data_IF_961586629976
#
_entry.id   IF_961586629976
#
_cell.length_a   1.000
_cell.length_b   1.000
_cell.length_c   1.000
_cell.angle_alpha   90.00
_cell.angle_beta   90.00
_cell.angle_gamma   90.00
#
_symmetry.space_group_name_H-M   'P 1'
#
loop_
_entity.id
_entity.type
_entity.pdbx_description
1 polymer ?
#
# COMPACT_ATOMS: atom_id res chain seq x y z
N UNK A 1 -32.67 22.14 116.71
CA UNK A 1 -34.35 22.40 116.12
C UNK A 1 -33.26 21.86 114.30
N UNK A 2 -33.82 20.70 113.98
CA UNK A 2 -33.52 19.99 112.46
C UNK A 2 -33.89 21.40 111.62
N UNK A 3 -33.56 21.06 110.04
CA UNK A 3 -34.01 21.32 109.25
C UNK A 3 -34.02 19.84 108.45
N UNK A 4 -34.84 18.93 108.36
CA UNK A 4 -35.13 18.27 107.10
C UNK A 4 -35.41 18.79 105.75
N UNK A 5 -34.67 18.74 104.83
CA UNK A 5 -35.25 18.83 103.10
C UNK A 5 -34.43 18.04 101.92
N UNK A 6 -34.72 18.14 100.90
CA UNK A 6 -35.34 16.62 100.99
C UNK A 6 -34.21 15.68 99.58
N UNK A 7 -34.32 14.49 99.75
CA UNK A 7 -33.65 13.49 98.71
C UNK A 7 -34.14 13.98 97.39
N UNK A 8 -33.51 14.36 96.52
CA UNK A 8 -33.45 14.60 95.25
C UNK A 8 -33.25 13.10 94.84
N UNK A 9 -34.92 12.46 94.68
CA UNK A 9 -34.64 11.17 93.93
C UNK A 9 -33.82 11.11 92.21
N UNK A 10 -32.59 10.46 92.32
CA UNK A 10 -32.06 11.00 91.13
C UNK A 10 -32.55 10.75 89.72
N UNK A 11 -32.07 11.45 88.56
CA UNK A 11 -32.46 11.78 87.82
C UNK A 11 -30.88 11.13 86.92
N UNK A 12 -29.94 10.12 87.20
CA UNK A 12 -28.78 9.61 86.98
C UNK A 12 -29.28 8.70 85.95
N UNK A 13 -30.47 7.76 85.94
CA UNK A 13 -31.18 7.01 84.89
C UNK A 13 -31.24 7.69 83.46
N UNK A 14 -31.68 8.59 83.19
CA UNK A 14 -31.93 8.72 81.87
C UNK A 14 -31.06 9.01 80.88
N UNK A 15 -29.89 9.86 81.65
CA UNK A 15 -28.78 10.47 80.63
C UNK A 15 -27.99 8.87 79.97
N UNK A 16 -27.77 8.20 80.85
CA UNK A 16 -27.41 6.73 80.10
C UNK A 16 -28.66 6.10 79.46
N UNK A 17 -29.74 6.13 79.01
CA UNK A 17 -30.48 6.07 77.96
C UNK A 17 -30.42 6.56 76.54
N UNK A 18 -30.14 7.64 77.09
CA UNK A 18 -30.08 8.66 75.70
C UNK A 18 -28.84 8.49 75.69
N UNK A 19 -27.66 8.47 75.99
CA UNK A 19 -26.34 8.06 75.57
C UNK A 19 -26.43 6.82 74.74
N UNK A 20 -27.05 5.54 75.25
CA UNK A 20 -27.24 4.48 74.52
C UNK A 20 -27.96 4.53 73.13
N UNK A 21 -28.76 5.61 72.90
CA UNK A 21 -30.04 6.04 71.82
C UNK A 21 -28.85 6.96 70.96
N UNK A 22 -27.83 7.83 71.23
CA UNK A 22 -27.31 8.56 70.63
C UNK A 22 -25.81 7.43 70.02
N UNK A 23 -25.56 6.88 71.10
CA UNK A 23 -24.49 5.69 70.14
C UNK A 23 -25.04 4.76 69.60
N UNK A 24 -26.02 4.24 69.59
CA UNK A 24 -27.07 3.73 68.51
C UNK A 24 -26.55 4.25 66.90
N UNK A 25 -27.35 6.18 67.52
CA UNK A 25 -27.62 6.54 66.04
C UNK A 25 -26.18 6.64 65.30
N UNK A 26 -25.06 7.03 66.25
CA UNK A 26 -23.93 7.03 65.61
C UNK A 26 -23.17 5.75 64.97
N UNK A 27 -23.17 4.85 65.48
CA UNK A 27 -22.89 3.55 64.53
C UNK A 27 -23.50 3.05 63.68
N UNK A 28 -24.79 3.70 63.48
CA UNK A 28 -25.82 3.67 62.08
C UNK A 28 -24.99 4.72 60.87
N UNK A 29 -24.91 5.53 61.52
CA UNK A 29 -24.41 6.71 60.52
C UNK A 29 -22.90 6.33 60.11
N UNK A 30 -22.12 5.64 61.03
CA UNK A 30 -20.78 5.45 61.13
C UNK A 30 -20.74 4.45 59.69
N UNK A 31 -21.44 3.18 60.00
CA UNK A 31 -21.55 2.28 59.14
C UNK A 31 -22.15 2.22 57.94
N UNK A 32 -22.92 3.51 57.70
CA UNK A 32 -23.94 3.74 56.52
C UNK A 32 -22.90 4.86 55.61
N UNK A 33 -21.55 5.44 56.77
CA UNK A 33 -20.85 6.03 55.45
C UNK A 33 -19.60 5.31 55.34
N UNK A 34 -19.30 4.44 55.94
CA UNK A 34 -18.22 3.48 55.68
C UNK A 34 -18.72 2.70 54.54
N UNK A 35 -19.77 2.36 54.36
CA UNK A 35 -20.59 1.30 53.17
C UNK A 35 -20.42 2.41 51.76
N UNK A 36 -20.99 4.01 52.53
CA UNK A 36 -20.71 5.00 50.94
C UNK A 36 -19.70 5.00 50.50
N UNK A 37 -18.29 5.15 51.45
CA UNK A 37 -16.94 5.51 50.93
C UNK A 37 -16.79 4.11 50.06
N UNK A 38 -16.95 2.60 50.80
CA UNK A 38 -16.09 1.25 50.02
C UNK A 38 -16.92 0.96 48.64
N UNK A 39 -18.35 1.56 48.81
CA UNK A 39 -18.86 1.61 47.70
C UNK A 39 -18.41 2.51 46.00
N UNK A 40 -18.26 3.31 46.70
CA UNK A 40 -17.85 4.51 45.92
C UNK A 40 -16.50 4.33 45.41
N UNK A 41 -15.58 4.03 46.66
CA UNK A 41 -14.05 3.61 46.15
C UNK A 41 -14.19 2.50 44.78
N UNK A 42 -14.86 1.19 44.84
CA UNK A 42 -15.23 0.00 44.16
C UNK A 42 -15.48 0.89 43.19
N UNK A 43 -16.70 1.90 43.03
CA UNK A 43 -17.54 2.12 41.36
C UNK A 43 -16.03 3.18 40.78
N UNK A 44 -15.08 4.01 41.38
CA UNK A 44 -14.08 4.77 41.10
C UNK A 44 -13.18 3.49 39.86
N UNK A 45 -13.09 2.23 41.22
CA UNK A 45 -11.91 1.59 40.59
C UNK A 45 -12.65 0.52 38.84
N UNK A 46 -13.60 0.41 39.25
CA UNK A 46 -14.12 0.08 37.82
C UNK A 46 -14.43 0.56 36.85
N UNK A 47 -14.45 2.09 37.10
CA UNK A 47 -14.45 3.44 36.05
C UNK A 47 -13.38 2.91 35.74
N UNK A 48 -12.36 3.64 36.56
CA UNK A 48 -10.66 3.38 35.67
C UNK A 48 -10.68 2.10 34.97
N UNK A 49 -10.66 0.98 35.68
CA UNK A 49 -10.47 -0.62 35.04
C UNK A 49 -11.50 -0.44 33.21
N UNK A 50 -12.63 0.11 33.82
CA UNK A 50 -13.18 -0.22 32.13
C UNK A 50 -12.19 1.17 30.72
N UNK A 51 -11.82 2.22 31.56
CA UNK A 51 -11.22 2.89 30.81
C UNK A 51 -9.84 2.49 29.94
N UNK A 52 -9.54 1.80 31.12
CA UNK A 52 -7.96 1.83 30.75
C UNK A 52 -8.36 -0.12 29.48
N UNK A 53 -9.16 -0.69 29.99
CA UNK A 53 -9.64 -2.30 29.39
C UNK A 53 -9.98 -1.63 27.90
N UNK A 54 -10.72 0.10 27.41
CA UNK A 54 -11.16 0.01 26.52
C UNK A 54 -9.72 0.39 25.78
N UNK A 55 -9.01 1.72 26.37
CA UNK A 55 -7.64 2.05 25.44
C UNK A 55 -6.98 0.93 25.50
N UNK A 56 -7.36 -0.21 26.00
CA UNK A 56 -5.96 -1.60 25.18
C UNK A 56 -7.13 -2.11 23.95
N UNK A 57 -8.07 -2.40 24.29
CA UNK A 57 -9.02 -3.04 23.22
C UNK A 57 -8.28 -1.73 22.06
N UNK A 58 -8.71 -0.54 21.99
CA UNK A 58 -8.69 0.35 21.14
C UNK A 58 -6.88 0.28 20.49
N UNK A 59 -5.99 0.16 21.21
CA UNK A 59 -4.53 -0.18 20.95
C UNK A 59 -4.25 -1.31 20.32
N UNK A 60 -5.19 -2.45 20.59
CA UNK A 60 -4.96 -3.59 20.03
C UNK A 60 -5.78 -3.52 18.37
N UNK A 61 -6.72 -2.80 18.72
CA UNK A 61 -7.21 -2.39 16.88
C UNK A 61 -6.11 -1.98 15.98
N UNK A 62 -5.42 -0.52 16.30
CA UNK A 62 -4.31 -0.01 15.89
C UNK A 62 -3.48 -0.95 15.69
N UNK A 63 -3.06 -1.65 16.31
CA UNK A 63 -1.76 -2.66 16.37
C UNK A 63 -2.30 -3.64 15.32
N UNK A 64 -3.46 -4.62 15.45
CA UNK A 64 -4.08 -5.42 14.57
C UNK A 64 -4.03 -4.43 13.05
N UNK A 65 -4.17 -3.40 12.63
CA UNK A 65 -4.41 -2.88 11.21
C UNK A 65 -2.60 -2.75 10.81
N UNK A 66 -1.95 -1.84 11.51
CA UNK A 66 -0.75 -2.29 11.88
C UNK A 66 -0.01 -3.50 11.34
N UNK A 67 -0.01 -4.55 11.73
CA UNK A 67 0.40 -5.77 11.41
C UNK A 67 -0.02 -6.77 10.42
N UNK A 68 -1.38 -6.43 10.13
CA UNK A 68 -1.78 -6.77 8.63
C UNK A 68 -1.26 -6.08 7.80
N UNK A 69 -0.77 -5.06 8.00
CA UNK A 69 0.02 -3.84 6.91
C UNK A 69 1.48 -4.37 6.48
N UNK A 70 2.48 -5.31 7.84
CA UNK A 70 3.62 -5.81 7.71
C UNK A 70 3.17 -7.40 7.10
N UNK A 71 1.84 -8.05 8.09
CA UNK A 71 2.07 -9.54 7.32
C UNK A 71 0.22 -9.56 7.05
N UNK A 72 0.05 -9.70 5.90
CA UNK A 72 -1.57 -10.06 5.22
C UNK A 72 -1.84 -11.21 5.99
N UNK A 73 -1.07 -12.30 6.43
CA UNK A 73 -1.31 -13.78 7.38
C UNK A 73 -1.44 -13.06 8.46
N UNK A 74 -1.19 -12.70 9.10
CA UNK A 74 -1.39 -11.94 10.76
C UNK A 74 -2.93 -12.29 11.21
N UNK A 75 -3.13 -13.36 12.03
CA UNK A 75 -4.33 -14.21 12.71
C UNK A 75 -4.19 -13.54 14.02
N UNK A 76 -3.54 -12.50 14.45
CA UNK A 76 -4.14 -12.37 15.88
C UNK A 76 -3.08 -13.05 17.32
N UNK A 77 -3.22 -12.79 17.90
CA UNK A 77 -2.45 -12.85 19.25
C UNK A 77 -3.58 -13.09 20.67
N UNK A 78 -3.21 -13.74 21.36
CA UNK A 78 -4.12 -13.90 22.13
C UNK A 78 -3.39 -13.65 23.97
N UNK A 79 -4.18 -13.24 24.94
CA UNK A 79 -3.51 -13.06 26.36
C UNK A 79 -2.25 -11.97 26.35
N UNK A 80 -1.95 -10.75 25.48
CA UNK A 80 -0.64 -10.51 25.37
C UNK A 80 -0.90 -9.25 26.61
N UNK A 81 0.31 -9.39 27.25
CA UNK A 81 0.55 -8.33 28.09
C UNK A 81 0.77 -7.12 27.61
N UNK A 82 0.23 -5.76 28.11
CA UNK A 82 0.67 -4.54 28.02
C UNK A 82 -0.03 -4.05 29.25
N UNK A 83 1.31 -2.92 29.77
CA UNK A 83 0.82 -1.96 31.01
C UNK A 83 0.36 -3.04 32.04
N UNK A 84 -0.53 -2.09 32.28
CA UNK A 84 -1.65 -2.85 33.88
C UNK A 84 -2.72 -3.77 33.01
N UNK A 85 -2.68 -4.53 32.09
CA UNK A 85 -4.03 -5.59 31.64
C UNK A 85 -3.19 -6.07 30.87
N UNK A 86 -4.27 -6.93 30.07
CA UNK A 86 -3.85 -8.32 28.46
C UNK A 86 -4.92 -7.39 27.62
N UNK A 87 -4.34 -7.80 26.68
CA UNK A 87 -5.54 -7.86 25.33
C UNK A 87 -5.17 -8.95 23.97
N UNK A 88 -6.17 -9.43 23.21
CA UNK A 88 -6.54 -10.38 22.49
C UNK A 88 -6.85 -9.75 20.99
N UNK A 89 -6.01 -10.17 20.12
CA UNK A 89 -6.70 -9.89 19.02
C UNK A 89 -7.23 -11.18 18.10
N UNK A 90 -8.38 -11.23 17.20
CA UNK A 90 -8.35 -12.12 16.37
C UNK A 90 -9.06 -11.25 15.21
N UNK A 91 -8.47 -12.51 14.08
CA UNK A 91 -8.58 -11.42 12.60
C UNK A 91 -9.14 -13.07 11.94
N UNK A 92 -10.30 -12.51 11.53
CA UNK A 92 -11.09 -13.51 10.84
C UNK A 92 -11.57 -12.66 9.14
N UNK A 93 -11.44 -13.39 8.50
CA UNK A 93 -11.41 -12.85 6.76
C UNK A 93 -13.51 -13.13 6.42
N UNK A 94 -13.62 -11.75 6.06
CA UNK A 94 -14.98 -11.69 5.86
C UNK A 94 -15.73 -12.47 4.12
N UNK A 95 -14.62 -11.26 3.47
CA UNK A 95 -14.14 -11.81 2.01
C UNK A 95 -13.29 -11.73 1.47
N UNK A 96 -12.35 -11.84 0.14
CA UNK A 96 -11.13 -11.29 -0.10
C UNK A 96 -10.33 -10.06 0.28
N UNK A 97 -10.89 -9.06 0.61
CA UNK A 97 -10.83 -7.84 0.82
C UNK A 97 -11.11 -7.42 2.29
N UNK A 98 -11.55 -7.76 3.15
CA UNK A 98 -12.62 -6.94 4.13
C UNK A 98 -12.16 -8.17 5.34
N UNK A 99 -11.49 -8.19 6.43
CA UNK A 99 -11.25 -9.10 7.23
C UNK A 99 -11.81 -7.96 8.67
N UNK A 100 -12.43 -8.90 9.40
CA UNK A 100 -13.18 -8.82 10.45
C UNK A 100 -12.25 -8.86 11.65
N UNK A 101 -11.79 -7.34 12.42
CA UNK A 101 -10.20 -7.56 13.15
C UNK A 101 -11.70 -7.46 14.89
N UNK A 102 -11.77 -8.49 15.84
CA UNK A 102 -12.11 -8.62 17.23
C UNK A 102 -10.77 -8.15 18.09
N UNK A 103 -10.76 -7.50 18.66
CA UNK A 103 -10.07 -6.90 20.16
C UNK A 103 -10.60 -6.50 21.45
N UNK A 104 -10.06 -7.77 22.45
CA UNK A 104 -10.22 -7.79 23.75
C UNK A 104 -9.52 -7.16 24.38
N UNK A 105 -9.65 -6.05 25.14
CA UNK A 105 -8.75 -5.78 26.17
C UNK A 105 -9.44 -6.01 27.90
N UNK A 106 -8.41 -6.00 29.00
CA UNK A 106 -8.91 -6.95 29.75
C UNK A 106 -7.71 -6.37 31.03
N UNK A 107 -9.10 -5.93 31.78
CA UNK A 107 -7.94 -5.36 33.25
C UNK A 107 -8.10 -5.68 34.40
N UNK A 108 -7.34 -6.21 35.75
CA UNK A 108 -5.91 -6.72 35.43
C UNK A 108 -5.35 -7.59 34.59
N UNK A 109 -6.35 -8.90 34.50
CA UNK A 109 -5.94 -9.86 33.74
C UNK A 109 -7.26 -10.47 32.86
N UNK A 110 -6.78 -11.67 32.30
CA UNK A 110 -8.03 -12.63 31.61
C UNK A 110 -8.82 -13.22 32.47
N UNK A 111 -7.80 -13.69 33.40
CA UNK A 111 -8.84 -14.77 34.70
C UNK A 111 -9.38 -14.31 35.71
N UNK A 112 -9.39 -13.49 35.94
CA UNK A 112 -10.11 -12.39 36.69
C UNK A 112 -10.25 -11.05 36.33
N UNK A 113 -10.73 -10.82 35.15
CA UNK A 113 -10.96 -9.34 35.06
C UNK A 113 -12.07 -8.51 35.83
N UNK A 114 -11.60 -7.04 36.17
CA UNK A 114 -12.22 -6.02 36.68
C UNK A 114 -13.02 -5.67 35.53
N UNK A 115 -12.06 -5.37 34.54
CA UNK A 115 -12.93 -5.12 33.64
C UNK A 115 -12.56 -5.55 32.06
N UNK A 116 -13.48 -5.86 31.14
CA UNK A 116 -13.22 -6.07 29.48
C UNK A 116 -14.10 -5.36 28.55
N UNK A 117 -13.16 -4.99 27.62
CA UNK A 117 -14.05 -4.20 27.03
C UNK A 117 -13.63 -4.99 25.63
N UNK A 118 -14.67 -5.11 24.57
CA UNK A 118 -14.73 -5.60 23.25
C UNK A 118 -15.01 -4.88 22.08
N UNK A 119 -14.02 -4.38 21.05
CA UNK A 119 -14.25 -3.80 20.17
C UNK A 119 -14.11 -4.47 18.49
N UNK A 120 -14.85 -4.60 17.60
CA UNK A 120 -15.17 -5.18 16.39
C UNK A 120 -14.93 -4.03 15.65
N UNK A 121 -13.96 -4.12 14.64
CA UNK A 121 -14.40 -3.22 13.03
C UNK A 121 -14.04 -4.21 12.04
N UNK A 122 -14.14 -3.85 10.95
CA UNK A 122 -14.12 -4.24 10.02
C UNK A 122 -12.35 -3.64 9.40
N UNK A 123 -11.71 -3.98 8.80
CA UNK A 123 -10.41 -3.76 8.33
C UNK A 123 -10.73 -3.49 6.59
N UNK A 124 -10.42 -2.99 5.79
CA UNK A 124 -10.94 -3.56 4.12
C UNK A 124 -9.70 -3.51 3.45
N UNK A 125 -9.07 -3.86 2.53
CA UNK A 125 -7.89 -3.58 1.42
C UNK A 125 -9.13 -2.39 0.29
N UNK A 126 -8.75 -1.42 0.78
CA UNK A 126 -8.77 0.04 -0.44
C UNK A 126 -8.34 -0.70 -1.70
N UNK A 127 -9.14 -1.58 -2.51
CA UNK A 127 -8.62 -1.93 -3.87
C UNK A 127 -8.97 -0.53 -5.18
N UNK A 128 -9.30 0.49 -4.67
CA UNK A 128 -9.88 1.49 -5.64
C UNK A 128 -8.75 2.22 -5.84
N UNK A 129 -7.21 2.13 -5.35
CA UNK A 129 -6.50 3.11 -5.89
C UNK A 129 -5.10 2.14 -6.26
N UNK A 130 -4.75 1.68 -7.30
CA UNK A 130 -3.02 0.82 -7.61
C UNK A 130 -2.68 1.95 -7.10
N UNK A 131 -2.46 1.70 -5.43
CA UNK A 131 -1.29 2.77 -4.68
C UNK A 131 0.28 2.57 -4.91
N UNK A 132 0.66 3.96 -6.13
CA UNK A 132 1.99 3.86 -6.50
C UNK A 132 2.74 4.85 -5.69
N UNK A 133 3.81 4.51 -5.03
CA UNK A 133 4.37 4.99 -3.95
C UNK A 133 5.11 6.47 -4.78
N UNK A 134 5.49 6.10 -5.75
CA UNK A 134 6.77 6.55 -6.51
C UNK A 134 6.68 7.19 -8.36
N UNK A 135 7.34 8.42 -8.78
CA UNK A 135 6.61 8.88 -9.74
C UNK A 135 7.15 7.50 -10.82
N UNK A 136 8.10 6.79 -10.59
CA UNK A 136 8.59 5.60 -11.06
C UNK A 136 9.49 4.50 -10.47
N UNK A 137 8.64 3.41 -10.60
CA UNK A 137 9.14 2.19 -9.82
C UNK A 137 9.84 0.97 -10.63
N UNK A 138 11.15 0.95 -10.26
CA UNK A 138 11.82 -0.38 -10.76
C UNK A 138 12.38 -1.35 -9.01
N UNK A 139 12.13 -2.82 -10.29
CA UNK A 139 12.20 -3.85 -9.05
C UNK A 139 14.56 -4.27 -8.83
N UNK A 140 14.60 -5.42 -8.80
CA UNK A 140 16.00 -5.56 -8.70
C UNK A 140 16.94 -5.01 -9.60
N UNK A 141 15.79 -5.34 -11.14
CA UNK A 141 16.95 -5.35 -12.18
C UNK A 141 17.09 -3.47 -12.55
N UNK A 142 16.31 -3.01 -11.64
CA UNK A 142 16.66 -1.41 -11.85
C UNK A 142 16.44 -0.48 -12.88
N UNK A 143 16.86 0.73 -13.09
CA UNK A 143 17.01 1.68 -14.25
C UNK A 143 18.40 2.02 -15.11
N UNK A 144 18.22 1.88 -16.52
CA UNK A 144 19.19 2.26 -17.20
C UNK A 144 18.50 3.47 -17.95
N UNK A 145 19.35 4.18 -18.06
CA UNK A 145 19.15 5.31 -18.75
C UNK A 145 20.33 6.14 -19.73
N UNK A 146 19.74 5.66 -21.03
CA UNK A 146 21.02 6.06 -22.11
C UNK A 146 20.42 7.39 -23.06
N UNK A 147 21.26 8.18 -23.65
CA UNK A 147 20.88 9.75 -24.32
C UNK A 147 20.48 10.91 -23.60
N UNK A 148 19.50 11.15 -23.99
CA UNK A 148 19.37 12.49 -23.85
C UNK A 148 17.93 12.07 -22.60
N UNK A 149 17.64 10.78 -22.55
CA UNK A 149 16.43 10.23 -21.58
C UNK A 149 16.54 10.81 -20.40
N UNK A 150 14.68 11.00 -19.99
CA UNK A 150 14.57 11.62 -18.97
C UNK A 150 13.80 11.24 -17.89
N UNK A 151 13.54 11.59 -16.80
CA UNK A 151 12.19 11.07 -15.71
C UNK A 151 11.82 12.43 -14.58
N UNK A 152 10.85 13.08 -14.81
CA UNK A 152 9.76 14.16 -14.30
C UNK A 152 9.23 13.57 -13.19
N UNK A 153 10.04 13.44 -11.78
CA UNK A 153 9.77 13.04 -10.95
C UNK A 153 10.45 12.50 -10.20
N UNK A 154 9.96 11.66 -8.57
CA UNK A 154 11.26 10.40 -8.19
C UNK A 154 11.32 9.50 -8.53
N UNK A 155 12.20 8.36 -8.53
CA UNK A 155 12.53 6.94 -8.83
C UNK A 155 13.20 6.49 -7.25
N UNK A 156 12.45 5.43 -7.39
CA UNK A 156 12.62 4.23 -6.48
C UNK A 156 12.90 3.30 -7.32
N UNK A 157 14.19 2.91 -6.91
CA UNK A 157 14.84 1.38 -7.50
C UNK A 157 15.05 0.35 -6.49
N UNK A 158 14.41 -0.71 -6.63
CA UNK A 158 14.97 -2.05 -5.70
C UNK A 158 16.80 -2.31 -5.95
N UNK A 159 16.91 -1.92 -7.39
CA UNK A 159 18.58 -2.46 -7.89
C UNK A 159 19.09 -0.98 -8.85
N UNK A 160 20.03 -1.20 -9.32
CA UNK A 160 20.88 -0.28 -9.75
C UNK A 160 20.32 1.26 -10.49
N UNK A 161 20.73 2.25 -10.95
CA UNK A 161 20.18 3.35 -11.40
C UNK A 161 21.01 3.75 -11.99
N UNK A 162 21.80 3.19 -13.13
CA UNK A 162 22.79 3.71 -14.33
C UNK A 162 22.38 4.56 -15.33
N UNK A 163 23.61 5.63 -15.56
CA UNK A 163 23.26 6.28 -16.65
C UNK A 163 24.28 6.08 -17.72
N UNK A 164 24.15 6.74 -19.05
CA UNK A 164 25.53 6.77 -19.95
C UNK A 164 25.63 7.86 -20.46
N UNK A 165 25.17 8.61 -20.58
CA UNK A 165 24.97 10.43 -21.19
C UNK A 165 24.18 10.88 -21.34
N UNK A 166 23.84 11.85 -21.01
CA UNK A 166 23.31 13.34 -21.22
C UNK A 166 21.75 13.26 -20.66
N UNK A 167 21.80 12.38 -19.46
CA UNK A 167 20.15 12.15 -18.68
C UNK A 167 19.57 12.72 -17.61
N UNK A 168 18.71 13.06 -17.49
CA UNK A 168 18.38 13.67 -16.25
C UNK A 168 17.46 13.35 -15.45
N UNK A 169 17.20 12.95 -14.08
CA UNK A 169 16.05 12.61 -13.14
C UNK A 169 15.58 14.28 -12.63
N UNK A 170 15.06 14.89 -12.75
CA UNK A 170 13.97 16.18 -11.94
C UNK A 170 13.16 15.40 -10.86
N UNK A 171 14.13 14.74 -9.78
CA UNK A 171 13.38 14.27 -8.29
C UNK A 171 14.62 13.64 -7.71
N UNK A 172 14.08 13.05 -6.73
CA UNK A 172 14.95 12.43 -5.17
C UNK A 172 14.93 10.68 -6.47
N UNK A 173 16.17 10.29 -6.23
CA UNK A 173 16.62 8.57 -6.67
C UNK A 173 17.13 8.18 -5.11
N UNK A 174 16.48 6.94 -5.59
CA UNK A 174 16.44 5.93 -4.75
C UNK A 174 17.07 4.65 -5.23
N UNK A 175 18.22 3.97 -4.53
CA UNK A 175 18.56 2.93 -5.01
C UNK A 175 18.31 2.06 -3.55
N UNK A 176 17.91 1.08 -3.36
CA UNK A 176 17.63 0.24 -1.91
C UNK A 176 18.87 -0.44 -1.88
N UNK A 177 18.30 -1.22 -0.63
CA UNK A 177 18.85 -2.40 -0.16
C UNK A 177 20.81 -2.06 -0.55
N UNK A 178 21.71 -3.58 0.25
CA UNK A 178 23.11 -2.91 0.58
C UNK A 178 23.78 -3.09 -0.82
N UNK A 179 23.09 -3.60 -1.75
CA UNK A 179 23.39 -3.35 -3.19
C UNK A 179 23.61 -2.62 -4.09
N UNK A 180 22.49 -1.35 -3.24
CA UNK A 180 22.25 -0.52 -3.99
C UNK A 180 23.14 0.49 -4.95
N UNK A 181 23.29 0.57 -6.07
CA UNK A 181 24.09 1.44 -6.63
C UNK A 181 23.61 2.84 -7.98
N UNK A 182 24.13 3.67 -7.73
CA UNK A 182 23.94 4.60 -8.63
C UNK A 182 25.04 5.37 -9.70
N UNK A 183 25.34 5.48 -10.38
CA UNK A 183 25.97 6.27 -11.30
C UNK A 183 26.06 7.11 -12.75
N UNK A 184 26.40 7.75 -13.17
CA UNK A 184 26.59 7.79 -14.40
C UNK A 184 24.69 9.13 -14.99
N UNK A 185 24.40 9.50 -13.80
CA UNK A 185 23.02 10.37 -14.22
C UNK A 185 23.20 11.59 -13.28
N UNK A 186 22.60 12.32 -14.08
CA UNK A 186 22.64 13.74 -13.50
C UNK A 186 21.02 13.84 -12.22
N UNK A 187 20.96 14.05 -11.27
CA UNK A 187 19.69 14.05 -10.26
C UNK A 187 19.45 15.02 -9.89
N UNK A 188 18.48 16.22 -10.05
CA UNK A 188 18.58 17.66 -9.66
C UNK A 188 18.06 17.64 -8.04
N UNK A 189 18.05 16.77 -7.21
CA UNK A 189 17.61 16.51 -6.06
C UNK A 189 18.57 15.46 -5.31
N UNK A 190 18.07 14.82 -4.32
CA UNK A 190 18.81 14.04 -3.28
C UNK A 190 18.91 12.80 -4.13
N UNK A 191 19.95 12.31 -3.62
CA UNK A 191 20.36 10.70 -3.97
C UNK A 191 20.54 9.63 -2.90
N UNK A 192 20.15 8.81 -3.04
CA UNK A 192 20.19 7.60 -2.01
C UNK A 192 20.63 6.46 -2.47
N UNK A 193 21.67 5.49 -1.74
CA UNK A 193 21.94 4.32 -2.33
C UNK A 193 22.84 3.93 -1.82
N UNK A 194 23.52 2.55 -1.61
CA UNK A 194 24.72 1.97 -0.61
C UNK A 194 25.67 2.39 -1.03
N UNK A 195 26.30 2.50 -2.37
CA UNK A 195 27.27 3.25 -3.46
C UNK A 195 27.05 4.40 -4.61
N UNK A 196 27.22 5.22 -4.72
CA UNK A 196 27.10 6.12 -5.34
C UNK A 196 28.53 6.64 -6.53
N UNK A 197 28.41 6.16 -7.90
CA UNK A 197 29.01 6.54 -8.96
C UNK A 197 30.25 5.39 -9.37
N UNK A 198 30.82 5.51 -10.06
CA UNK A 198 32.10 4.36 -10.99
C UNK A 198 32.95 5.14 -11.52
N UNK A 199 34.19 4.40 -11.71
CA UNK A 199 35.42 5.04 -12.13
C UNK A 199 34.98 5.12 -13.98
N UNK A 200 34.11 4.56 -14.29
CA UNK A 200 34.08 5.17 -15.72
C UNK A 200 33.23 6.43 -16.23
N UNK A 201 32.25 6.49 -15.38
CA UNK A 201 31.17 7.99 -15.43
C UNK A 201 30.87 8.41 -14.38
N UNK A 202 30.94 9.99 -14.69
CA UNK A 202 30.37 11.01 -13.38
C UNK A 202 29.19 11.25 -13.60
N UNK A 203 28.74 10.84 -12.02
CA UNK A 203 27.67 11.13 -11.71
C UNK A 203 27.40 12.87 -10.84
N UNK A 204 26.41 13.49 -11.35
CA UNK A 204 26.02 14.40 -10.44
C UNK A 204 24.61 14.56 -9.65
N UNK A 205 24.89 14.94 -9.11
CA UNK A 205 23.97 15.24 -7.49
C UNK A 205 23.71 16.51 -7.75
N UNK A 206 22.50 17.95 -7.36
CA UNK A 206 22.25 19.27 -7.40
C UNK A 206 21.98 19.20 -6.05
N UNK A 207 21.55 18.32 -5.19
CA UNK A 207 21.03 18.39 -3.77
C UNK A 207 22.35 17.25 -2.90
N UNK A 208 21.64 16.82 -2.54
CA UNK A 208 22.38 15.93 -0.98
C UNK A 208 22.58 14.20 -1.19
N UNK A 209 23.69 13.50 -0.97
CA UNK A 209 23.76 12.53 -1.52
C UNK A 209 24.31 11.45 0.26
N UNK A 210 23.26 10.58 0.15
CA UNK A 210 23.23 9.59 1.02
C UNK A 210 24.02 8.48 1.01
N UNK A 211 25.11 7.95 1.29
CA UNK A 211 26.00 6.30 1.15
C UNK A 211 26.37 6.15 2.18
N UNK A 212 26.67 4.88 2.04
CA UNK A 212 27.50 3.85 3.36
C UNK A 212 29.50 4.38 3.03
N UNK A 213 29.97 3.96 2.16
CA UNK A 213 31.29 4.19 2.26
C UNK A 213 32.14 4.25 0.62
N UNK A 214 30.96 4.34 -0.21
CA UNK A 214 32.00 4.33 -1.65
C UNK A 214 31.26 5.58 -2.14
N UNK A 215 31.92 6.83 -2.72
CA UNK A 215 31.26 7.79 -3.61
C UNK A 215 32.70 8.00 -4.37
N UNK A 216 32.13 7.75 -6.09
CA UNK A 216 33.39 7.36 -6.99
C UNK A 216 32.88 8.68 -8.36
N UNK A 217 33.80 9.29 -8.66
CA UNK A 217 33.50 10.33 -9.64
C UNK A 217 32.24 10.87 -9.82
N UNK A 218 32.27 11.31 -8.37
CA UNK A 218 30.88 11.98 -8.31
C UNK A 218 30.56 13.48 -7.56
N UNK A 219 30.04 14.67 -8.33
CA UNK A 219 29.55 15.80 -8.16
C UNK A 219 29.16 15.85 -7.17
N UNK A 220 28.78 16.83 -6.22
CA UNK A 220 27.38 16.93 -5.27
C UNK A 220 27.78 18.26 -4.82
N UNK A 221 26.75 18.82 -4.98
CA UNK A 221 26.56 20.39 -4.78
C UNK A 221 26.15 20.82 -3.64
N UNK A 222 25.31 19.79 -2.42
CA UNK A 222 25.06 20.16 -1.59
C UNK A 222 25.78 19.06 -0.92
N UNK A 223 24.94 18.53 0.33
CA UNK A 223 26.02 17.82 1.41
C UNK A 223 26.12 16.26 0.98
N UNK A 224 27.14 16.02 1.05
CA UNK A 224 27.70 14.52 1.41
C UNK A 224 27.23 13.82 2.15
N UNK A 225 26.39 12.83 3.11
CA UNK A 225 26.34 12.45 4.37
C UNK A 225 26.74 10.30 3.86
N UNK A 226 27.92 10.59 4.15
CA UNK A 226 28.53 8.67 4.80
C UNK A 226 28.26 8.56 5.66
N UNK A 227 28.11 7.00 5.56
CA UNK A 227 27.66 5.67 6.82
C UNK A 227 26.12 5.93 6.73
N UNK A 228 25.39 6.73 5.53
CA UNK A 228 24.03 6.57 5.74
C UNK A 228 23.54 5.25 5.93
N UNK A 229 22.20 4.74 6.52
CA UNK A 229 21.61 3.74 6.22
C UNK A 229 21.06 3.43 5.17
N UNK A 230 21.13 1.99 4.30
CA UNK A 230 20.89 1.60 3.22
C UNK A 230 19.41 1.56 3.02
N UNK A 231 18.38 2.41 2.37
CA UNK A 231 16.97 2.50 2.01
C UNK A 231 16.31 1.04 1.80
N UNK A 232 15.12 0.89 2.77
CA UNK A 232 14.62 -0.40 2.78
C UNK A 232 14.19 -0.98 1.26
N UNK A 233 14.35 -2.14 0.60
CA UNK A 233 13.59 -2.55 -0.27
C UNK A 233 12.16 -2.62 0.15
N UNK A 234 11.67 -2.48 -1.39
CA UNK A 234 10.36 -2.83 -1.32
C UNK A 234 9.69 -3.82 -2.58
N UNK A 235 8.54 -4.57 -2.06
CA UNK A 235 7.90 -5.08 -3.33
C UNK A 235 6.98 -4.26 -4.35
N UNK A 236 7.32 -4.81 -5.64
CA UNK A 236 6.42 -4.11 -6.64
C UNK A 236 4.95 -4.34 -6.34
N UNK A 237 3.91 -3.21 -6.79
CA UNK A 237 2.51 -3.12 -6.33
C UNK A 237 1.82 -4.03 -6.62
N UNK A 238 1.84 -4.52 -7.68
CA UNK A 238 0.52 -5.50 -8.23
C UNK A 238 0.66 -6.99 -8.05
N UNK A 239 0.56 -7.90 -7.61
CA UNK A 239 0.68 -9.05 -7.07
C UNK A 239 0.48 -10.30 -8.46
N UNK A 240 1.29 -11.59 -8.47
CA UNK A 240 0.52 -12.25 -9.63
C UNK A 240 -0.62 -12.69 -9.46
N UNK A 241 -1.14 -12.94 -8.35
CA UNK A 241 -2.55 -13.50 -7.91
C UNK A 241 -3.48 -12.70 -8.30
N UNK A 242 -3.27 -11.03 -8.41
CA UNK A 242 -4.41 -10.08 -8.40
C UNK A 242 -3.87 -10.33 -10.08
N UNK A 243 -3.49 -10.37 -11.12
CA UNK A 243 -3.03 -10.43 -12.44
C UNK A 243 -4.00 -11.75 -12.91
N UNK A 244 -4.19 -13.19 -11.85
CA UNK A 244 -4.39 -13.93 -12.16
C UNK A 244 -5.93 -13.71 -12.09
N UNK A 245 -6.69 -12.86 -11.08
CA UNK A 245 -7.86 -12.48 -11.16
C UNK A 245 -8.81 -11.72 -12.00
N UNK A 246 -7.87 -10.63 -13.20
CA UNK A 246 -8.28 -10.04 -13.81
C UNK A 246 -8.47 -10.87 -15.30
N UNK A 247 -6.93 -11.77 -15.27
CA UNK A 247 -7.39 -13.13 -16.37
C UNK A 247 -8.55 -13.91 -16.45
N UNK A 248 -8.83 -14.32 -14.85
CA UNK A 248 -9.77 -14.83 -15.04
C UNK A 248 -11.31 -14.39 -15.21
N UNK A 249 -11.59 -12.54 -14.53
CA UNK A 249 -12.64 -11.77 -15.46
C UNK A 249 -12.89 -11.41 -17.50
N UNK A 250 -11.24 -11.55 -17.34
CA UNK A 250 -11.37 -11.39 -18.74
C UNK A 250 -12.14 -12.84 -19.19
N UNK A 251 -11.55 -14.01 -19.11
CA UNK A 251 -11.59 -15.73 -18.95
C UNK A 251 -13.25 -15.55 -19.29
N UNK A 252 -14.05 -14.99 -18.15
CA UNK A 252 -15.64 -14.98 -17.90
C UNK A 252 -15.93 -14.50 -18.90
N UNK A 253 -15.82 -13.45 -19.69
CA UNK A 253 -16.02 -12.68 -20.76
C UNK A 253 -16.39 -13.81 -21.96
N UNK A 254 -15.28 -14.92 -22.14
CA UNK A 254 -15.89 -15.28 -23.68
C UNK A 254 -14.71 -15.28 -23.57
N UNK A 255 -14.51 -16.23 -24.78
CA UNK A 255 -12.82 -16.48 -25.77
C UNK A 255 -13.09 -16.01 -27.11
N UNK A 256 -12.04 -15.48 -27.58
CA UNK A 256 -12.11 -15.01 -28.88
C UNK A 256 -11.84 -16.03 -30.08
N UNK A 257 -12.03 -16.23 -31.30
CA UNK A 257 -11.67 -16.97 -31.99
C UNK A 257 -10.61 -16.32 -33.14
N UNK A 258 -9.27 -16.85 -33.02
CA UNK A 258 -8.01 -16.71 -33.78
C UNK A 258 -8.58 -17.25 -35.02
N UNK A 259 -7.75 -16.65 -35.90
CA UNK A 259 -7.63 -16.83 -37.49
C UNK A 259 -6.13 -16.75 -37.77
N UNK A 260 -5.67 -18.02 -38.20
CA UNK A 260 -4.36 -18.27 -38.87
C UNK A 260 -3.22 -17.48 -37.40
N UNK A 261 -3.72 -18.24 -36.20
CA UNK A 261 -2.90 -18.13 -35.30
C UNK A 261 -2.94 -16.30 -34.37
N UNK A 262 -3.78 -15.82 -35.31
CA UNK A 262 -3.63 -14.36 -34.51
C UNK A 262 -5.18 -13.88 -34.35
N UNK A 263 -5.27 -12.95 -33.55
CA UNK A 263 -6.47 -12.33 -33.64
C UNK A 263 -5.83 -10.33 -33.87
N UNK A 264 -6.33 -10.46 -35.18
CA UNK A 264 -5.82 -8.85 -35.56
C UNK A 264 -7.23 -8.14 -35.80
N UNK A 265 -7.12 -6.51 -35.62
CA UNK A 265 -8.11 -5.87 -35.76
C UNK A 265 -7.13 -4.29 -36.64
N UNK A 266 -7.36 -4.33 -38.10
CA UNK A 266 -6.83 -3.54 -38.43
C UNK A 266 -7.76 -1.95 -39.12
N UNK A 267 -8.55 -1.84 -39.20
CA UNK A 267 -9.60 -0.98 -39.71
C UNK A 267 -11.47 -0.80 -38.72
N UNK A 268 -12.17 0.29 -39.16
CA UNK A 268 -13.24 -0.09 -38.27
C UNK A 268 -13.30 0.46 -36.65
N UNK A 269 -14.32 0.02 -36.12
CA UNK A 269 -14.84 0.39 -34.65
C UNK A 269 -15.26 -1.04 -34.33
N UNK A 270 -14.71 -1.67 -33.31
CA UNK A 270 -14.89 -3.06 -32.63
C UNK A 270 -15.03 -2.81 -31.24
N UNK A 271 -15.70 -3.43 -30.55
CA UNK A 271 -16.02 -3.60 -29.05
C UNK A 271 -14.77 -4.96 -28.48
N UNK A 272 -14.84 -4.67 -27.38
CA UNK A 272 -13.86 -5.51 -26.99
C UNK A 272 -13.88 -5.78 -25.47
N UNK A 273 -13.45 -6.99 -24.95
CA UNK A 273 -13.50 -7.30 -23.49
C UNK A 273 -14.76 -7.09 -22.95
N UNK A 274 -14.88 -7.94 -21.64
CA UNK A 274 -14.13 -8.65 -21.32
C UNK A 274 -13.65 -9.87 -21.94
N UNK A 275 -12.49 -10.41 -22.50
CA UNK A 275 -12.22 -11.53 -22.80
C UNK A 275 -11.20 -12.00 -22.84
N UNK A 276 -10.93 -13.63 -23.18
CA UNK A 276 -9.59 -14.46 -23.46
C UNK A 276 -9.33 -14.08 -25.00
N UNK A 277 -7.94 -13.93 -25.57
CA UNK A 277 -7.66 -14.53 -26.58
C UNK A 277 -6.69 -15.01 -26.35
N UNK A 278 -7.22 -16.15 -27.21
CA UNK A 278 -5.80 -17.64 -26.83
C UNK A 278 -4.74 -17.71 -27.83
N UNK A 279 -4.46 -16.64 -28.57
CA UNK A 279 -3.18 -16.36 -29.65
C UNK A 279 -2.41 -14.60 -29.76
N UNK A 280 -1.76 -14.84 -30.40
CA UNK A 280 -1.15 -13.16 -30.77
C UNK A 280 -2.07 -12.05 -31.16
N UNK A 281 -2.52 -10.96 -30.61
CA UNK A 281 -3.37 -10.32 -30.76
C UNK A 281 -2.45 -8.73 -31.73
N UNK A 282 -2.96 -8.50 -32.74
CA UNK A 282 -2.70 -7.12 -33.25
C UNK A 282 -3.89 -6.33 -33.96
N UNK A 283 -3.43 -5.05 -32.98
CA UNK A 283 -4.08 -4.01 -33.80
C UNK A 283 -3.57 -2.67 -34.56
N UNK A 284 -3.97 -2.29 -35.76
CA UNK A 284 -2.87 -1.69 -36.51
C UNK A 284 -3.68 -0.94 -37.28
N UNK A 285 -3.46 -0.45 -38.36
CA UNK A 285 -3.77 0.20 -39.04
C UNK A 285 -4.60 1.77 -38.59
N UNK A 286 -5.53 2.01 -38.72
CA UNK A 286 -7.49 3.12 -38.17
C UNK A 286 -7.64 2.14 -37.10
N UNK A 287 -7.39 1.20 -36.67
CA UNK A 287 -8.51 0.52 -35.98
C UNK A 287 -9.01 1.35 -34.76
N UNK A 288 -10.04 1.65 -34.35
CA UNK A 288 -10.76 2.26 -33.55
C UNK A 288 -11.21 0.54 -32.37
N UNK A 289 -10.26 0.35 -31.36
CA UNK A 289 -11.15 -0.42 -30.44
C UNK A 289 -11.56 -0.13 -28.61
N UNK A 290 -12.99 -0.21 -28.74
CA UNK A 290 -13.84 0.51 -27.10
C UNK A 290 -13.56 -0.77 -26.26
N UNK A 291 -12.89 -1.24 -24.84
CA UNK A 291 -12.96 -1.45 -24.03
C UNK A 291 -14.07 -1.71 -23.21
N UNK A 292 -14.72 -2.59 -23.20
CA UNK A 292 -15.74 -2.93 -21.82
C UNK A 292 -15.14 -3.84 -20.62
N UNK A 293 -13.82 -4.20 -20.92
CA UNK A 293 -13.76 -4.51 -19.45
C UNK A 293 -11.87 -5.55 -19.59
N UNK A 294 -11.41 -6.02 -19.03
CA UNK A 294 -10.09 -7.20 -18.58
C UNK A 294 -9.89 -7.41 -20.26
N UNK A 295 -8.62 -7.85 -20.85
CA UNK A 295 -8.24 -8.70 -21.43
C UNK A 295 -6.81 -9.17 -21.68
N UNK A 296 -7.19 -10.75 -21.77
CA UNK A 296 -6.29 -12.11 -21.32
C UNK A 296 -5.51 -12.33 -23.16
N UNK A 297 -4.41 -12.35 -23.31
CA UNK A 297 -3.91 -12.74 -24.67
C UNK A 297 -2.74 -13.81 -24.07
N UNK A 298 -2.64 -15.24 -24.43
CA UNK A 298 -2.16 -15.79 -23.96
C UNK A 298 -1.10 -16.29 -25.32
N UNK A 299 -0.24 -14.69 -25.92
CA UNK A 299 0.69 -15.06 -26.92
C UNK A 299 1.52 -13.37 -26.53
N UNK A 300 1.75 -12.53 -27.79
CA UNK A 300 2.40 -11.60 -27.99
C UNK A 300 1.18 -10.61 -28.18
N UNK A 301 1.23 -9.02 -28.02
CA UNK A 301 0.15 -7.91 -28.38
C UNK A 301 1.04 -7.13 -28.80
N UNK A 302 0.41 -6.43 -30.28
CA UNK A 302 0.76 -5.88 -30.77
C UNK A 302 0.14 -4.44 -31.50
N UNK A 303 0.42 -3.41 -31.04
CA UNK A 303 -0.53 -2.15 -31.43
C UNK A 303 0.19 -1.14 -31.93
N UNK A 304 -0.20 -0.94 -33.33
CA UNK A 304 1.30 -0.31 -33.87
C UNK A 304 -0.11 1.14 -34.51
N UNK A 305 0.86 1.89 -35.76
CA UNK A 305 0.45 2.44 -36.70
C UNK A 305 0.06 3.65 -36.45
N UNK A 306 -2.01 3.74 -36.17
CA UNK A 306 -2.68 5.24 -36.22
C UNK A 306 -3.56 4.28 -35.25
N UNK A 307 -3.49 3.29 -34.99
CA UNK A 307 -4.90 2.52 -33.92
C UNK A 307 -5.04 3.42 -33.07
N UNK A 308 -6.33 3.33 -32.22
CA UNK A 308 -6.78 4.16 -31.33
C UNK A 308 -7.55 2.84 -30.29
N UNK A 309 -7.25 2.86 -28.89
CA UNK A 309 -7.55 1.97 -27.67
C UNK A 309 -7.99 2.88 -26.90
N UNK A 310 -9.33 2.81 -26.43
CA UNK A 310 -9.98 3.63 -25.56
C UNK A 310 -10.90 2.68 -24.92
N UNK A 311 -11.12 2.88 -23.41
CA UNK A 311 -11.98 2.67 -22.50
C UNK A 311 -13.60 2.85 -22.79
N UNK A 312 -14.82 2.35 -22.70
CA UNK A 312 -16.00 2.88 -23.29
C UNK A 312 -16.38 3.48 -21.47
N UNK A 313 -17.41 4.42 -21.81
CA UNK A 313 -17.58 5.49 -20.93
C UNK A 313 -18.25 5.09 -19.50
N UNK A 314 -19.23 3.57 -19.83
CA UNK A 314 -19.44 3.58 -19.22
C UNK A 314 -18.88 2.69 -17.85
N UNK A 315 -18.00 2.66 -18.00
CA UNK A 315 -16.44 1.98 -17.05
C UNK A 315 -16.36 2.96 -15.65
N UNK A 316 -16.87 4.40 -15.70
CA UNK A 316 -16.45 5.35 -14.67
C UNK A 316 -14.98 5.37 -14.81
N UNK A 317 -14.86 5.18 -13.54
CA UNK A 317 -13.30 5.39 -12.78
C UNK A 317 -12.69 4.04 -12.99
N UNK A 318 -13.04 2.87 -13.72
CA UNK A 318 -12.51 2.00 -13.43
C UNK A 318 -11.17 1.41 -14.25
N UNK A 319 -10.44 0.42 -13.35
CA UNK A 319 -9.14 0.47 -14.69
C UNK A 319 -9.14 -1.17 -15.01
N UNK A 320 -8.98 -0.87 -16.62
CA UNK A 320 -8.98 -2.15 -17.64
C UNK A 320 -7.53 -2.78 -17.84
N UNK A 321 -7.15 -3.95 -17.22
CA UNK A 321 -6.16 -4.27 -18.07
C UNK A 321 -6.20 -5.09 -19.31
N UNK A 322 -5.12 -5.02 -19.99
CA UNK A 322 -5.05 -5.65 -20.93
C UNK A 322 -3.50 -6.28 -20.62
N UNK A 323 -3.34 -7.68 -20.55
CA UNK A 323 -2.71 -8.78 -20.00
C UNK A 323 -2.14 -9.02 -21.11
N UNK A 324 -0.73 -9.83 -21.32
CA UNK A 324 0.34 -10.48 -22.15
C UNK A 324 0.65 -11.49 -20.90
N UNK A 325 -0.12 -12.87 -20.81
CA UNK A 325 0.12 -13.99 -20.48
C UNK A 325 0.29 -15.07 -21.09
N UNK A 326 1.07 -15.78 -21.38
CA UNK A 326 1.05 -17.34 -21.75
C UNK A 326 1.91 -17.78 -20.61
N UNK A 327 1.07 -18.65 -19.84
CA UNK A 327 1.31 -19.68 -19.46
C UNK A 327 2.51 -20.87 -19.57
N UNK A 328 2.31 -20.83 -20.58
CA UNK A 328 3.39 -22.24 -21.58
C UNK A 328 4.29 -21.61 -21.96
N UNK A 329 4.72 -19.93 -21.99
CA UNK A 329 6.21 -19.69 -22.59
C UNK A 329 6.10 -18.11 -21.97
N UNK A 330 6.09 -18.24 -20.81
CA UNK A 330 7.05 -16.04 -20.20
C UNK A 330 8.47 -16.09 -20.55
N UNK A 331 9.28 -16.59 -21.13
CA UNK A 331 10.64 -16.26 -21.56
C UNK A 331 10.62 -15.80 -22.62
N UNK A 332 10.14 -16.35 -23.57
CA UNK A 332 9.82 -15.63 -25.13
C UNK A 332 8.64 -15.16 -25.51
N UNK A 333 7.39 -15.17 -25.16
CA UNK A 333 6.46 -14.76 -25.31
C UNK A 333 5.72 -13.81 -24.46
N UNK A 334 4.66 -13.47 -24.37
CA UNK A 334 3.66 -12.99 -23.46
C UNK A 334 4.43 -11.24 -23.22
N UNK A 335 4.53 -10.59 -24.52
CA UNK A 335 4.82 -9.39 -25.13
C UNK A 335 4.39 -8.40 -25.43
N UNK A 336 4.41 -7.12 -24.75
CA UNK A 336 3.48 -6.00 -25.35
C UNK A 336 4.17 -4.84 -26.26
N UNK A 337 4.02 -4.65 -27.72
CA UNK A 337 4.97 -3.68 -28.54
C UNK A 337 3.76 -2.95 -28.93
N UNK A 338 4.35 -1.32 -28.47
CA UNK A 338 3.43 -0.37 -28.93
C UNK A 338 3.95 0.55 -29.57
N UNK A 339 4.13 0.53 -31.18
CA UNK A 339 5.01 1.47 -32.25
C UNK A 339 4.34 2.65 -32.45
N UNK A 340 4.84 3.35 -33.62
CA UNK A 340 4.51 4.84 -34.38
C UNK A 340 3.36 5.17 -33.76
N UNK A 341 2.22 5.87 -34.06
CA UNK A 341 1.40 6.92 -33.29
C UNK A 341 -0.13 6.15 -32.97
N UNK A 342 -0.17 5.09 -32.20
CA UNK A 342 -1.24 4.42 -31.96
C UNK A 342 -1.18 5.29 -30.22
N UNK A 343 -2.28 5.10 -29.78
CA UNK A 343 -2.98 6.34 -28.86
C UNK A 343 -4.07 5.53 -27.72
N UNK A 344 -4.00 6.11 -26.65
CA UNK A 344 -4.65 5.67 -25.63
C UNK A 344 -5.71 6.24 -25.22
N UNK A 345 -6.86 6.13 -24.80
CA UNK A 345 -7.81 7.04 -23.99
C UNK A 345 -8.48 6.50 -22.98
N UNK A 346 -8.56 7.11 -22.32
CA UNK A 346 -9.75 6.99 -20.72
C UNK A 346 -10.97 6.83 -20.82
N UNK A 347 -11.69 6.22 -19.90
CA UNK A 347 -13.07 6.37 -19.79
C UNK A 347 -13.52 8.54 -19.88
N UNK A 348 -13.07 8.93 -20.08
CA UNK A 348 -13.42 10.20 -19.67
C UNK A 348 -13.73 10.81 -18.46
N UNK A 349 -13.46 9.67 -17.01
CA UNK A 349 -13.52 9.85 -15.95
C UNK A 349 -12.36 9.95 -15.57
N UNK A 350 -11.94 11.06 -14.64
CA UNK A 350 -10.74 10.90 -13.71
C UNK A 350 -10.41 9.81 -13.01
N UNK A 351 -8.97 9.16 -12.89
CA UNK A 351 -9.09 7.88 -12.84
C UNK A 351 -9.09 6.44 -12.70
N UNK A 352 -9.69 6.69 -14.43
CA UNK A 352 -9.77 5.69 -15.04
C UNK A 352 -8.21 5.50 -15.86
N UNK A 353 -7.77 4.16 -16.21
CA UNK A 353 -6.49 4.03 -16.11
C UNK A 353 -7.13 3.21 -17.39
N UNK A 354 -6.18 2.72 -18.81
CA UNK A 354 -5.82 1.56 -19.51
C UNK A 354 -4.00 1.32 -18.47
N UNK A 355 -4.49 -0.05 -18.10
CA UNK A 355 -3.15 -0.85 -17.73
C UNK A 355 -2.65 -2.10 -18.65
N UNK A 356 -1.67 -1.63 -19.08
CA UNK A 356 -0.63 -3.13 -19.63
C UNK A 356 -0.37 -3.94 -19.00
N UNK A 357 -0.33 -4.93 -18.85
CA UNK A 357 0.35 -6.00 -17.91
C UNK A 357 1.24 -6.65 -19.14
N UNK A 358 2.76 -7.17 -18.83
CA UNK A 358 2.99 -8.30 -19.51
C UNK A 358 3.76 -8.86 -17.92
N UNK A 359 3.39 -10.07 -18.69
CA UNK A 359 3.53 -11.78 -18.11
C UNK A 359 5.18 -12.05 -18.32
N UNK A 360 6.05 -11.49 -19.17
CA UNK A 360 7.68 -12.10 -19.58
C UNK A 360 8.59 -11.77 -18.62
N UNK A 361 8.98 -12.64 -18.13
CA UNK A 361 9.88 -13.24 -17.50
C UNK A 361 11.53 -13.56 -18.06
N UNK A 362 12.00 -12.93 -19.21
CA UNK A 362 13.15 -12.97 -19.43
C UNK A 362 14.04 -11.94 -18.72
N UNK A 363 13.41 -10.99 -18.02
CA UNK A 363 14.65 -10.10 -17.78
C UNK A 363 14.98 -10.81 -16.35
N UNK A 364 14.64 -11.45 -15.51
CA UNK A 364 14.41 -11.63 -14.38
C UNK A 364 15.89 -13.00 -13.94
N UNK A 365 15.32 -13.81 -15.53
CA UNK A 365 16.72 -15.16 -15.79
C UNK A 365 17.51 -14.09 -16.35
N UNK A 366 18.00 -13.30 -16.73
CA UNK A 366 19.05 -13.08 -16.84
C UNK A 366 19.28 -12.54 -18.50
N UNK A 367 18.09 -13.19 -18.79
CA UNK A 367 17.97 -12.90 -20.83
C UNK A 367 17.69 -11.52 -21.10
N UNK A 368 17.98 -10.97 -22.57
CA UNK A 368 17.67 -9.68 -23.07
C UNK A 368 16.30 -9.26 -23.80
N UNK A 369 15.12 -10.50 -23.52
CA UNK A 369 14.00 -10.08 -24.12
C UNK A 369 12.89 -8.83 -23.49
N UNK A 370 12.49 -7.98 -24.29
CA UNK A 370 11.45 -6.63 -23.80
C UNK A 370 10.41 -7.67 -23.42
N UNK A 371 9.80 -6.55 -22.69
CA UNK A 371 8.04 -7.37 -21.86
C UNK A 371 7.56 -6.35 -22.47
N UNK A 372 7.44 -5.24 -22.50
CA UNK A 372 6.69 -4.08 -22.79
C UNK A 372 7.92 -3.04 -23.68
N UNK A 373 7.34 -3.26 -24.85
CA UNK A 373 8.65 -1.81 -26.08
C UNK A 373 7.41 -0.93 -26.12
N UNK A 374 7.93 0.25 -25.80
CA UNK A 374 7.00 1.49 -26.15
C UNK A 374 8.04 2.41 -27.18
N UNK A 375 7.48 2.19 -28.45
CA UNK A 375 8.06 3.44 -29.46
C UNK A 375 6.86 4.61 -29.77
N UNK A 376 7.25 6.12 -29.19
CA UNK A 376 7.05 7.26 -29.93
C UNK A 376 5.15 7.65 -29.49
N UNK A 377 4.87 6.72 -28.23
CA UNK A 377 3.26 6.71 -27.53
C UNK A 377 3.18 7.76 -26.83
N UNK A 378 1.65 8.76 -27.04
CA UNK A 378 1.03 9.86 -26.18
C UNK A 378 0.19 9.41 -25.52
N UNK A 379 0.34 9.55 -24.22
CA UNK A 379 -0.55 9.44 -23.06
C UNK A 379 -1.83 8.46 -22.99
N UNK A 380 -2.12 8.56 -21.42
CA UNK A 380 -3.08 7.91 -20.87
C UNK A 380 -3.35 6.69 -20.55
N UNK A 381 -1.91 6.00 -20.60
CA UNK A 381 -1.50 4.45 -20.02
C UNK A 381 -0.50 4.33 -18.97
N UNK A 382 -0.66 3.24 -18.33
CA UNK A 382 0.51 2.69 -17.50
C UNK A 382 0.59 1.11 -17.58
N UNK A 383 1.86 1.38 -17.39
CA UNK A 383 2.76 -0.30 -18.07
C UNK A 383 3.70 -1.02 -16.73
N UNK A 384 2.88 -2.27 -17.01
CA UNK A 384 3.40 -2.95 -15.70
C UNK A 384 4.09 -4.20 -16.16
N UNK A 385 5.24 -4.59 -15.74
CA UNK A 385 5.94 -6.05 -16.23
C UNK A 385 6.61 -6.41 -14.94
N UNK A 386 6.44 -7.05 -13.89
CA UNK A 386 6.80 -7.57 -12.44
C UNK A 386 8.34 -8.52 -13.08
N UNK A 387 8.11 -8.96 -13.67
CA UNK A 387 8.84 -10.08 -14.18
C UNK A 387 10.18 -9.25 -15.24
N UNK A 388 9.80 -8.98 -16.07
CA UNK A 388 10.27 -7.52 -17.55
C UNK A 388 10.67 -6.75 -17.02
N UNK A 389 11.64 -6.89 -18.28
CA UNK A 389 12.05 -5.45 -18.67
C UNK A 389 11.16 -4.19 -19.43
N UNK A 390 10.81 -3.18 -18.92
CA UNK A 390 10.50 -2.12 -20.29
C UNK A 390 10.91 -1.51 -21.02
N UNK A 391 11.60 -0.83 -22.19
CA UNK A 391 11.95 -0.59 -22.79
C UNK A 391 11.05 0.97 -23.42
N UNK A 392 11.63 1.86 -22.88
CA UNK A 392 10.64 3.36 -23.43
C UNK A 392 12.25 4.24 -24.84
N UNK A 393 11.30 4.19 -25.82
CA UNK A 393 12.19 4.69 -27.06
C UNK A 393 11.88 6.35 -27.57
N UNK A 394 12.14 7.24 -27.92
CA UNK A 394 11.93 8.34 -28.24
C UNK A 394 10.91 9.29 -27.57
N UNK A 395 10.15 10.06 -28.30
CA UNK A 395 8.94 10.68 -27.63
C UNK A 395 8.19 10.11 -26.64
N UNK A 396 8.11 9.29 -25.57
CA UNK A 396 7.13 9.06 -25.28
C UNK A 396 6.95 10.04 -23.42
N UNK A 397 5.46 9.88 -23.46
CA UNK A 397 4.92 10.08 -22.08
C UNK A 397 3.89 9.00 -21.64
N UNK A 398 4.24 8.42 -20.84
CA UNK A 398 3.42 7.93 -19.88
C UNK A 398 2.91 8.63 -18.34
N UNK A 399 1.48 7.98 -17.92
CA UNK A 399 1.31 8.28 -16.61
C UNK A 399 2.45 7.90 -15.55
N UNK A 400 2.72 6.58 -15.81
CA UNK A 400 3.28 5.66 -14.74
C UNK A 400 3.96 4.63 -15.85
N UNK A 401 5.01 3.87 -15.36
CA UNK A 401 5.64 2.77 -15.38
C UNK A 401 6.32 2.23 -14.09
N UNK A 402 6.20 0.94 -14.19
CA UNK A 402 6.40 -0.02 -13.05
C UNK A 402 7.26 -1.48 -13.36
N UNK A 403 8.30 -2.10 -13.29
CA UNK A 403 8.95 -3.29 -14.20
C UNK A 403 10.00 -3.82 -12.94
N UNK A 404 10.25 -5.12 -13.55
CA UNK A 404 11.53 -5.38 -12.98
C UNK A 404 12.86 -4.57 -13.04
N UNK A 405 12.99 -4.13 -14.23
CA UNK A 405 13.48 -3.12 -14.89
C UNK A 405 13.00 -2.68 -15.82
N UNK A 406 13.90 -0.74 -16.24
CA UNK A 406 13.22 -0.32 -16.80
C UNK A 406 14.71 0.23 -17.70
N UNK A 407 14.50 0.52 -18.94
CA UNK A 407 14.97 0.73 -19.76
C UNK A 407 14.76 2.06 -20.85
N UNK A 408 15.05 3.28 -20.36
CA UNK A 408 14.81 4.66 -20.86
C UNK A 408 16.05 4.68 -22.22
N UNK A 409 15.55 5.16 -23.32
CA UNK A 409 16.50 5.23 -24.07
C UNK A 409 16.39 7.02 -25.13
N UNK A 410 17.16 7.46 -25.94
CA UNK A 410 16.98 8.37 -26.84
C UNK A 410 16.65 9.80 -25.97
N UNK A 411 15.39 9.93 -26.61
CA UNK A 411 14.63 11.31 -26.31
C UNK A 411 13.01 11.13 -25.19
N UNK A 412 13.47 9.27 -24.53
CA UNK A 412 12.49 9.40 -23.69
C UNK A 412 12.61 9.84 -22.14
N UNK A 413 11.16 10.44 -22.31
CA UNK A 413 10.46 11.34 -20.84
C UNK A 413 9.36 10.56 -19.78
N UNK A 414 9.53 10.28 -19.40
CA UNK A 414 8.54 9.99 -18.29
C UNK A 414 7.91 10.64 -17.42
N UNK A 415 6.63 11.45 -17.22
CA UNK A 415 6.34 12.26 -16.58
C UNK A 415 5.22 11.82 -15.59
N UNK A 416 5.53 12.06 -14.50
CA UNK A 416 4.36 11.75 -13.47
C UNK A 416 3.39 12.93 -13.32
N UNK A 417 2.17 11.96 -13.31
CA UNK A 417 1.20 12.38 -13.06
C UNK A 417 0.72 13.36 -11.45
N UNK A 418 0.46 13.99 -10.36
CA UNK A 418 0.42 13.84 -9.43
C UNK A 418 -0.68 13.41 -8.52
N UNK A 419 -1.62 12.98 -9.36
CA UNK A 419 -3.10 12.92 -8.88
C UNK A 419 -3.08 11.34 -8.27
N UNK A 420 -1.73 10.32 -8.66
CA UNK A 420 -2.21 8.42 -8.55
C UNK A 420 -1.86 8.49 -6.57
N UNK A 421 -2.41 9.34 -6.45
CA UNK A 421 -1.63 9.36 -4.43
C UNK A 421 -0.28 8.71 -4.15
N UNK A 422 0.38 9.92 -4.44
CA UNK A 422 1.63 10.29 -3.70
C UNK A 422 1.08 10.62 -1.90
N UNK A 423 0.70 9.66 -1.37
CA UNK A 423 0.78 9.88 -0.06
C UNK A 423 1.72 8.63 0.54
N UNK A 424 2.92 9.35 1.27
CA UNK A 424 4.30 9.05 1.82
C UNK A 424 5.72 8.32 1.70
N UNK A 425 6.31 9.25 1.45
CA UNK A 425 7.58 8.78 1.98
C UNK A 425 7.08 8.56 3.56
N UNK A 426 7.52 7.14 3.72
CA UNK A 426 7.31 6.90 5.61
C UNK A 426 6.48 5.45 5.23
N UNK A 427 7.23 4.50 4.99
CA UNK A 427 6.73 2.99 5.13
C UNK A 427 5.91 2.45 4.24
N UNK A 428 6.38 1.24 3.05
CA UNK A 428 6.08 -0.26 2.82
C UNK A 428 4.61 0.10 1.84
N UNK A 429 4.84 -1.07 1.38
CA UNK A 429 3.96 -1.55 0.01
C UNK A 429 2.69 -1.92 0.10
N UNK A 430 1.73 -1.69 -0.81
CA UNK A 430 0.10 -2.40 -0.89
C UNK A 430 -0.53 -1.70 -0.32
N UNK A 431 -1.81 -1.83 -1.05
CA UNK A 431 -3.12 -1.05 -0.60
C UNK A 431 -2.99 -1.11 1.44
N UNK A 432 -2.71 0.05 1.81
CA UNK A 432 -3.05 -0.29 3.52
C UNK A 432 -4.43 -0.52 3.84
N UNK A 433 -4.39 -1.63 4.58
CA UNK A 433 -5.58 -2.26 5.51
C UNK A 433 -5.86 -1.10 6.57
N UNK A 434 -7.20 -0.60 5.99
CA UNK A 434 -7.61 0.61 6.60
C UNK A 434 -8.88 0.14 7.02
N UNK A 435 -9.28 1.87 8.75
CA UNK A 435 -10.18 1.08 9.06
C UNK A 435 -11.86 1.37 8.26
N UNK A 436 -13.29 0.77 7.91
CA UNK A 436 -13.98 1.30 7.11
C UNK A 436 -14.80 1.78 8.04
N UNK A 437 -15.26 2.98 7.95
CA UNK A 437 -16.22 4.34 8.63
C UNK A 437 -17.00 3.21 9.05
N UNK A 438 -17.69 3.59 9.90
CA UNK A 438 -19.11 2.96 10.49
C UNK A 438 -19.23 1.68 11.16
N UNK A 439 -18.08 0.64 10.85
CA UNK A 439 -18.00 -0.70 11.38
C UNK A 439 -17.71 -0.88 12.75
N UNK A 440 -17.02 0.29 13.37
CA UNK A 440 -16.82 0.23 14.86
C UNK A 440 -17.74 0.29 15.91
N UNK A 441 -17.57 -0.91 16.64
CA UNK A 441 -18.53 -1.20 17.54
C UNK A 441 -17.63 -1.94 18.64
N UNK A 442 -18.46 -0.90 19.85
CA UNK A 442 -17.91 -1.81 21.31
C UNK A 442 -19.59 -2.47 21.85
N UNK A 443 -18.56 -3.55 21.91
CA UNK A 443 -19.26 -4.59 22.92
C UNK A 443 -18.82 -4.84 24.36
N UNK A 444 -19.71 -5.20 24.93
CA UNK A 444 -19.70 -5.19 26.47
C UNK A 444 -18.32 -6.35 26.88
#
# INVERSE_FOLDING_TARGET
MSPLTPARQGKRGYVLVLSLIFLGIFFAVGTSYLNFVTIGARGARVNVASAQALALAEAAIDKAAYQLNQNPSYSGETNTSFTNGMFSITVSSVDSNTKLVTAIGTVPNSQNPIATRTIKVKIGLTSDVVSFHYGVQAGQGGFTLDNTSSITGNVYSGGSVIGSSQNYIYGDVVSAGPDGLVYGIHATSSVYAHTIGNASRSTIIDKNAYYDTSKINTTVSGTSYPNSPDQATTSLPISDTQIGEWETLAAAGGTATCTSGSYSISSGSVSLGPVKIPCDMNISGTAIVTLYGHIWVTGNIIIQNSAVVKMAPSLGSETVAIIADNPSNKLTSSKISIKNTASFQNSGTTGSFILLVSQNNSAENGGGVGAIELENSVSAMVAYAAHGFIELENSISLKEVTAYKIYLKNSANIKYDTGLASVVFDSGPGGSWTFIPGTYSITR
#
